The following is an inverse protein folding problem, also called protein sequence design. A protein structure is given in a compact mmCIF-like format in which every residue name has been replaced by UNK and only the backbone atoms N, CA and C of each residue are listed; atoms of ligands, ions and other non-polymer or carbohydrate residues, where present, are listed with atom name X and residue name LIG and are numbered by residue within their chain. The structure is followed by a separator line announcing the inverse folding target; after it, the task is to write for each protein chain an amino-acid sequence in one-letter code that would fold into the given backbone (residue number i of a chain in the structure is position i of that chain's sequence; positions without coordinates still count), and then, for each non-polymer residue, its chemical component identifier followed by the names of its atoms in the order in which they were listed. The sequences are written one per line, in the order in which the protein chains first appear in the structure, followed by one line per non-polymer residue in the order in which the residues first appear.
data_IF_575890959945
#
_entry.id   IF_575890959945
#
_cell.length_a   1.000
_cell.length_b   1.000
_cell.length_c   1.000
_cell.angle_alpha   90.00
_cell.angle_beta   90.00
_cell.angle_gamma   90.00
#
_symmetry.space_group_name_H-M   'P 1'
#
loop_
_entity.id
_entity.type
_entity.pdbx_description
1 polymer ?
#
# COMPACT_ATOMS: atom_id res chain seq x y z
N UNK A 1 0.29 -15.54 8.63
CA UNK A 1 0.53 -16.39 7.33
C UNK A 1 1.95 -16.80 7.03
N UNK A 2 2.68 -17.59 7.00
CA UNK A 2 3.77 -18.13 6.53
C UNK A 2 3.74 -18.26 5.00
N UNK A 3 4.56 -17.59 4.71
CA UNK A 3 4.84 -18.37 2.66
C UNK A 3 5.68 -19.50 2.95
N UNK A 4 5.56 -20.56 2.79
CA UNK A 4 6.61 -21.76 2.62
C UNK A 4 7.56 -21.25 2.67
N UNK A 5 8.99 -22.00 3.14
CA UNK A 5 10.37 -21.40 3.02
C UNK A 5 10.73 -21.76 1.75
N UNK A 6 10.28 -22.76 0.61
CA UNK A 6 10.75 -23.30 -0.58
C UNK A 6 9.13 -22.75 -1.46
N UNK A 7 8.59 -22.05 -1.41
CA UNK A 7 7.72 -21.35 -1.93
C UNK A 7 8.42 -20.97 -3.11
N UNK A 8 7.86 -20.66 -4.57
CA UNK A 8 8.69 -20.58 -5.85
C UNK A 8 7.23 -19.56 -6.83
N UNK A 9 7.78 -18.84 -7.33
CA UNK A 9 7.30 -18.21 -8.37
C UNK A 9 7.04 -18.68 -9.36
N UNK A 10 5.94 -18.83 -10.37
CA UNK A 10 6.43 -19.86 -12.07
C UNK A 10 7.69 -19.01 -12.88
N UNK A 11 7.71 -17.74 -12.36
CA UNK A 11 8.94 -16.73 -13.14
C UNK A 11 10.11 -17.75 -12.36
N UNK A 12 10.43 -17.83 -11.23
CA UNK A 12 11.27 -18.61 -10.75
C UNK A 12 11.22 -20.10 -10.88
N UNK A 13 10.14 -21.08 -11.08
CA UNK A 13 10.83 -22.01 -11.80
C UNK A 13 10.93 -22.51 -13.22
N UNK A 14 10.61 -21.48 -14.12
CA UNK A 14 10.68 -21.11 -15.51
C UNK A 14 12.36 -20.64 -15.39
N UNK A 15 12.89 -19.91 -14.68
CA UNK A 15 14.41 -19.44 -14.92
C UNK A 15 15.27 -20.23 -14.21
N UNK A 16 14.66 -21.14 -13.50
CA UNK A 16 15.20 -22.84 -12.83
C UNK A 16 15.26 -23.73 -14.20
N UNK A 17 14.38 -23.44 -15.13
CA UNK A 17 14.24 -25.02 -15.92
C UNK A 17 15.51 -25.13 -16.38
N UNK A 18 15.78 -26.25 -16.77
CA UNK A 18 16.75 -26.84 -18.07
C UNK A 18 16.57 -25.81 -19.32
N UNK A 19 16.00 -25.66 -19.53
CA UNK A 19 15.97 -24.67 -21.28
C UNK A 19 17.02 -23.58 -20.66
N UNK A 20 16.00 -22.59 -19.65
CA UNK A 20 16.47 -21.35 -19.05
C UNK A 20 17.96 -21.42 -18.85
N UNK A 21 18.24 -22.73 -18.06
CA UNK A 21 19.68 -22.51 -17.39
C UNK A 21 20.84 -22.88 -19.04
N UNK A 22 20.67 -23.63 -19.69
CA UNK A 22 21.23 -23.77 -20.85
C UNK A 22 21.30 -22.46 -21.60
N UNK A 23 20.73 -21.76 -21.43
CA UNK A 23 20.50 -20.13 -22.23
C UNK A 23 20.68 -19.25 -21.37
N UNK A 24 20.40 -19.02 -20.49
CA UNK A 24 21.27 -18.28 -19.23
C UNK A 24 21.81 -18.22 -18.12
N UNK A 25 22.88 -19.65 -17.94
CA UNK A 25 23.26 -20.22 -16.80
C UNK A 25 22.42 -20.55 -15.73
N UNK A 26 23.30 -20.36 -15.03
CA UNK A 26 22.90 -20.54 -13.31
C UNK A 26 22.25 -19.76 -12.83
N UNK A 27 20.82 -19.76 -12.58
CA UNK A 27 20.32 -18.44 -12.30
C UNK A 27 19.99 -18.85 -10.61
N UNK A 28 20.42 -18.00 -9.48
CA UNK A 28 20.59 -18.18 -8.20
C UNK A 28 19.17 -17.71 -7.58
N UNK A 29 18.67 -18.56 -6.85
CA UNK A 29 17.32 -17.83 -6.18
C UNK A 29 17.24 -16.64 -6.02
N UNK A 30 18.11 -16.23 -5.60
CA UNK A 30 17.82 -14.66 -4.55
C UNK A 30 18.76 -13.44 -5.41
N UNK A 31 18.40 -13.90 -6.72
CA UNK A 31 18.89 -12.65 -7.82
C UNK A 31 18.02 -11.73 -7.76
N UNK A 32 16.87 -11.35 -7.75
CA UNK A 32 15.93 -10.62 -7.63
C UNK A 32 16.25 -9.37 -6.15
N UNK A 33 16.28 -10.40 -5.28
CA UNK A 33 16.74 -9.78 -3.81
C UNK A 33 17.65 -9.07 -4.00
N UNK A 34 19.08 -9.31 -4.52
CA UNK A 34 20.01 -8.74 -4.40
C UNK A 34 20.39 -8.11 -5.27
N UNK A 35 19.51 -7.48 -6.48
CA UNK A 35 19.03 -6.48 -7.45
C UNK A 35 18.94 -5.42 -6.84
N UNK A 36 17.14 -5.78 -5.87
CA UNK A 36 16.65 -4.77 -5.12
C UNK A 36 17.38 -3.86 -4.52
N UNK A 37 17.91 -5.03 -3.36
CA UNK A 37 19.14 -4.33 -2.59
C UNK A 37 19.99 -3.58 -2.65
N UNK A 38 20.43 -3.89 -3.90
CA UNK A 38 21.39 -2.64 -4.45
C UNK A 38 21.02 -1.50 -5.25
N UNK A 39 19.52 -1.29 -5.64
CA UNK A 39 18.76 -0.41 -6.02
C UNK A 39 18.88 0.84 -5.08
N UNK A 40 19.39 1.67 -5.50
CA UNK A 40 18.80 3.21 -4.07
C UNK A 40 17.65 3.61 -4.20
N UNK A 41 17.23 4.01 -2.88
CA UNK A 41 16.15 4.45 -2.29
C UNK A 41 16.02 5.65 -2.53
N UNK A 42 15.47 6.74 -2.98
CA UNK A 42 15.10 8.05 -2.89
C UNK A 42 14.79 8.48 -1.59
N UNK A 43 14.95 9.77 -0.88
CA UNK A 43 14.59 9.94 0.71
C UNK A 43 13.19 10.12 0.79
N UNK A 44 12.50 10.42 -0.11
CA UNK A 44 10.95 10.37 -0.11
C UNK A 44 9.90 9.22 -0.24
N UNK A 45 10.56 7.94 -0.20
CA UNK A 45 10.21 6.47 -0.61
C UNK A 45 10.73 5.48 0.09
N UNK A 46 11.51 6.28 1.33
CA UNK A 46 12.16 5.69 2.07
C UNK A 46 11.32 5.02 3.51
N UNK A 47 11.34 3.67 4.14
CA UNK A 47 10.03 3.30 5.35
C UNK A 47 10.80 3.96 6.96
N UNK A 48 10.89 5.28 6.80
CA UNK A 48 11.12 5.67 7.72
C UNK A 48 10.00 5.98 9.07
N UNK A 49 9.86 5.52 10.35
CA UNK A 49 8.71 5.87 11.29
C UNK A 49 9.30 7.74 11.89
N UNK A 50 8.37 8.32 12.20
CA UNK A 50 8.54 9.56 12.15
C UNK A 50 7.54 10.27 12.95
N UNK A 51 8.06 11.28 14.40
CA UNK A 51 6.73 11.54 14.81
C UNK A 51 5.59 12.03 14.63
N UNK A 52 4.52 11.68 14.67
CA UNK A 52 2.94 12.81 14.21
C UNK A 52 3.13 14.13 14.06
N UNK A 53 4.11 15.39 15.06
CA UNK A 53 4.42 16.32 15.08
C UNK A 53 5.77 16.66 14.30
N UNK A 54 6.68 16.02 13.45
CA UNK A 54 7.05 16.55 12.75
C UNK A 54 7.07 15.88 11.31
N UNK A 55 6.13 15.96 11.05
CA UNK A 55 5.21 15.15 9.66
C UNK A 55 5.01 16.50 8.82
N UNK A 56 5.58 17.11 8.29
CA UNK A 56 4.94 18.19 7.66
C UNK A 56 3.66 17.90 6.41
N UNK A 57 2.56 18.31 6.54
CA UNK A 57 1.20 17.45 5.84
C UNK A 57 1.25 18.91 4.95
N UNK A 58 1.01 18.61 3.65
CA UNK A 58 0.68 19.44 2.02
C UNK A 58 -0.86 19.77 2.69
N UNK A 59 -0.85 21.07 2.20
CA UNK A 59 -2.18 22.10 2.00
C UNK A 59 -2.86 20.97 0.79
N UNK A 60 -4.08 21.05 0.91
CA UNK A 60 -5.08 20.22 -0.12
C UNK A 60 -6.19 20.86 -0.78
N UNK A 61 -5.98 21.72 -2.30
CA UNK A 61 -7.22 22.16 -3.20
C UNK A 61 -7.45 21.47 -3.84
N UNK A 62 -8.82 21.80 -3.57
CA UNK A 62 -9.80 20.70 -4.73
C UNK A 62 -9.95 20.89 -5.81
N UNK A 63 -8.88 21.82 -6.63
CA UNK A 63 -8.82 22.20 -7.91
C UNK A 63 -7.59 21.40 -8.43
N UNK A 64 -7.18 21.14 -7.34
CA UNK A 64 -5.38 19.89 -7.75
C UNK A 64 -5.83 18.61 -7.39
N UNK A 65 -6.71 18.41 -6.22
CA UNK A 65 -6.86 16.81 -5.60
C UNK A 65 -8.04 16.40 -6.36
N UNK A 66 -9.18 17.47 -6.74
CA UNK A 66 -10.80 16.21 -7.39
C UNK A 66 -9.83 15.41 -8.63
N UNK A 67 -8.89 15.91 -9.41
CA UNK A 67 -8.97 15.15 -10.48
C UNK A 67 -7.68 13.75 -10.15
N UNK A 68 -7.07 13.80 -8.98
CA UNK A 68 -6.38 12.63 -8.90
C UNK A 68 -7.39 11.60 -7.89
N UNK A 69 -8.12 11.85 -7.31
CA UNK A 69 -9.16 11.12 -6.62
C UNK A 69 -10.06 10.09 -7.27
N UNK A 70 -10.94 11.13 -8.97
CA UNK A 70 -10.92 10.81 -9.65
C UNK A 70 -10.28 9.46 -10.14
N UNK A 71 -8.59 9.74 -10.85
CA UNK A 71 -7.92 9.07 -11.38
C UNK A 71 -7.74 7.60 -11.05
N UNK A 72 -7.74 8.13 -9.60
CA UNK A 72 -7.46 6.78 -8.54
C UNK A 72 -8.85 6.04 -8.73
N UNK A 73 -10.06 6.09 -8.48
CA UNK A 73 -11.25 5.08 -8.73
C UNK A 73 -11.21 4.49 -10.20
N UNK A 74 -11.18 5.60 -11.16
CA UNK A 74 -10.92 5.25 -12.49
C UNK A 74 -10.02 4.18 -12.40
N UNK A 75 -8.72 4.05 -12.23
CA UNK A 75 -7.25 3.19 -12.82
C UNK A 75 -6.95 2.24 -11.83
N UNK A 76 -7.13 2.82 -10.38
CA UNK A 76 -6.26 1.67 -9.16
C UNK A 76 -7.61 1.35 -9.17
N UNK A 77 -8.45 1.35 -8.06
CA UNK A 77 -9.95 1.19 -7.41
C UNK A 77 -10.56 -0.11 -8.45
N UNK A 78 -10.74 0.10 -9.64
CA UNK A 78 -11.45 -0.81 -10.78
C UNK A 78 -10.86 -2.15 -10.43
N UNK A 79 -9.33 -2.27 -10.56
CA UNK A 79 -8.22 -3.68 -9.75
C UNK A 79 -8.24 -3.79 -8.13
N UNK A 80 -8.53 -2.68 -7.63
CA UNK A 80 -8.25 -3.30 -6.35
C UNK A 80 -9.54 -2.27 -5.51
N UNK A 81 -9.99 -3.25 -4.98
CA UNK A 81 -11.81 -2.38 -4.67
C UNK A 81 -11.71 -2.50 -3.37
N UNK A 82 -10.98 -2.18 -2.64
CA UNK A 82 -10.46 -2.63 -0.97
C UNK A 82 -11.89 -0.59 -0.19
N UNK A 83 -11.77 -0.04 -1.46
CA UNK A 83 -12.25 1.51 -0.12
C UNK A 83 -13.82 1.41 -1.05
N UNK A 84 -14.80 1.73 0.28
CA UNK A 84 -15.90 2.37 -0.50
C UNK A 84 -15.98 3.76 -0.97
N UNK A 85 -16.91 3.65 -1.98
CA UNK A 85 -16.07 5.06 -2.91
C UNK A 85 -17.19 6.17 -2.28
N UNK A 86 -18.49 5.88 -1.48
CA UNK A 86 -19.46 6.92 -1.43
C UNK A 86 -18.52 7.19 0.32
N UNK A 87 -18.18 6.63 0.75
CA UNK A 87 -17.59 6.89 2.41
C UNK A 87 -16.07 7.77 2.22
N UNK A 88 -15.40 7.28 1.14
CA UNK A 88 -14.15 7.80 0.49
C UNK A 88 -14.68 9.27 0.83
N UNK A 89 -15.57 9.70 -0.51
CA UNK A 89 -15.64 10.76 -0.49
C UNK A 89 -15.80 11.66 0.02
N UNK A 90 -17.05 11.18 1.14
CA UNK A 90 -17.33 11.94 2.69
C UNK A 90 -16.32 12.06 3.50
N UNK A 91 -15.01 11.44 3.40
CA UNK A 91 -13.76 10.84 4.14
C UNK A 91 -12.82 12.31 3.77
N UNK A 92 -12.94 12.81 2.14
CA UNK A 92 -12.01 13.71 1.52
C UNK A 92 -12.72 14.82 1.74
N UNK A 93 -13.98 15.05 1.74
CA UNK A 93 -14.51 16.35 1.65
C UNK A 93 -14.79 16.43 3.15
N UNK A 94 -14.82 16.13 4.10
CA UNK A 94 -14.32 16.36 5.47
C UNK A 94 -13.19 17.00 5.85
N UNK A 95 -11.79 16.35 4.89
CA UNK A 95 -10.58 16.45 5.51
C UNK A 95 -10.27 18.14 4.46
N UNK A 96 -10.67 18.08 3.50
CA UNK A 96 -10.95 19.54 2.58
C UNK A 96 -11.35 20.80 3.69
N UNK A 97 -12.73 20.18 3.86
CA UNK A 97 -13.05 21.09 5.23
C UNK A 97 -12.21 21.84 6.35
N UNK A 98 -12.12 20.89 6.78
CA UNK A 98 -11.38 21.01 8.14
C UNK A 98 -9.69 21.14 8.01
N UNK A 99 -9.03 20.91 7.14
CA UNK A 99 -7.45 20.61 6.69
C UNK A 99 -6.96 19.25 7.35
N UNK A 100 -6.27 18.95 6.41
CA UNK A 100 -5.72 17.57 6.79
C UNK A 100 -4.68 17.61 8.17
N UNK A 101 -4.55 16.66 8.56
CA UNK A 101 -4.13 16.53 10.01
C UNK A 101 -3.01 15.17 9.98
N UNK A 102 -2.18 14.85 11.05
CA UNK A 102 -1.92 13.96 11.63
C UNK A 102 -2.11 12.84 11.90
N UNK A 103 -3.17 12.44 10.86
CA UNK A 103 -4.15 11.23 11.49
C UNK A 103 -4.01 10.36 10.20
N UNK A 104 -4.38 9.19 10.52
CA UNK A 104 -5.09 8.09 10.13
C UNK A 104 -5.57 8.53 8.67
N UNK A 105 -6.66 9.16 9.02
CA UNK A 105 -7.97 9.36 7.73
C UNK A 105 -7.00 10.41 6.84
N UNK A 106 -6.33 11.50 7.31
CA UNK A 106 -5.63 12.21 6.16
C UNK A 106 -4.31 11.56 5.46
N UNK A 107 -3.58 10.40 6.08
CA UNK A 107 -2.85 9.34 5.82
C UNK A 107 -3.30 8.52 4.35
N UNK A 108 -4.88 8.06 4.93
CA UNK A 108 -5.59 7.26 3.91
C UNK A 108 -5.67 8.51 1.91
N UNK A 109 -6.30 9.44 2.40
CA UNK A 109 -7.07 10.86 1.34
C UNK A 109 -5.17 10.96 1.01
N UNK A 110 -4.37 11.27 1.22
CA UNK A 110 -2.68 11.16 0.88
C UNK A 110 -2.46 10.31 0.09
N UNK A 111 -2.37 9.04 0.43
CA UNK A 111 -2.20 7.84 -0.83
C UNK A 111 -3.12 7.50 -1.95
N UNK A 112 -4.04 7.97 -1.66
CA UNK A 112 -5.24 7.50 -2.78
C UNK A 112 -4.87 8.76 -3.19
N UNK A 113 -4.35 10.15 -3.39
CA UNK A 113 -3.60 10.97 -4.21
C UNK A 113 -1.83 10.82 -4.76
N UNK A 114 -1.78 10.07 -4.09
CA UNK A 114 -0.41 9.57 -4.62
C UNK A 114 -0.77 8.54 -6.03
N UNK A 115 -1.38 7.55 -5.22
CA UNK A 115 -1.83 6.50 -6.49
C UNK A 115 -2.67 7.09 -7.84
N UNK A 116 -3.36 8.24 -7.36
CA UNK A 116 -3.85 8.96 -8.24
C UNK A 116 -3.06 9.56 -9.26
N UNK A 117 -2.08 10.08 -8.76
CA UNK A 117 -1.30 10.67 -9.67
C UNK A 117 -0.38 10.04 -10.18
N UNK A 118 0.16 8.46 -9.73
CA UNK A 118 1.18 7.62 -10.43
C UNK A 118 0.87 6.73 -11.59
N UNK A 119 -0.57 6.23 -11.31
CA UNK A 119 -1.55 5.70 -12.09
C UNK A 119 -2.01 6.26 -13.59
N UNK A 120 -1.83 7.96 -13.44
CA UNK A 120 -1.84 8.76 -15.08
C UNK A 120 -1.07 8.87 -15.36
N UNK A 121 0.15 8.56 -14.90
CA UNK A 121 1.57 9.13 -15.44
C UNK A 121 2.11 7.74 -16.21
N UNK A 122 2.55 8.18 -17.34
CA UNK A 122 3.52 7.19 -17.95
C UNK A 122 4.92 7.03 -17.92
N UNK A 123 5.53 5.57 -17.02
CA UNK A 123 6.68 5.33 -16.42
C UNK A 123 7.88 5.66 -17.11
N UNK A 124 8.60 6.47 -16.84
CA UNK A 124 9.64 7.32 -17.12
C UNK A 124 11.07 6.34 -17.02
N UNK A 125 11.44 5.32 -17.91
CA UNK A 125 12.12 4.25 -17.50
C UNK A 125 13.27 4.67 -17.15
N UNK A 126 13.65 6.30 -17.57
CA UNK A 126 15.38 6.54 -17.73
C UNK A 126 15.42 7.50 -16.43
N UNK A 127 14.54 7.64 -15.90
CA UNK A 127 14.42 8.74 -14.50
C UNK A 127 14.46 7.75 -12.96
N UNK A 128 15.74 7.33 -12.77
CA UNK A 128 16.11 7.05 -11.59
C UNK A 128 15.10 7.61 -10.05
N UNK A 129 14.69 8.74 -10.39
CA UNK A 129 13.79 9.96 -9.43
C UNK A 129 12.49 9.58 -9.52
N UNK A 130 12.41 9.10 -11.15
CA UNK A 130 10.96 8.81 -10.90
C UNK A 130 9.51 8.34 -9.74
N UNK A 131 9.15 9.29 -9.15
CA UNK A 131 8.13 9.26 -8.03
C UNK A 131 7.02 9.89 -8.44
N UNK A 132 5.57 9.97 -8.76
CA UNK A 132 4.86 10.95 -9.15
C UNK A 132 4.32 10.56 -8.06
N UNK A 133 3.55 12.11 -7.46
CA UNK A 133 2.80 11.89 -6.11
C UNK A 133 3.70 11.90 -5.21
N UNK A 134 5.04 11.80 -4.96
CA UNK A 134 5.66 11.71 -4.11
C UNK A 134 5.38 12.66 -2.69
N UNK A 135 5.31 13.88 -2.96
CA UNK A 135 4.66 14.93 -2.25
C UNK A 135 3.37 14.25 -1.14
N UNK A 136 2.47 13.78 -1.99
CA UNK A 136 1.23 12.97 -1.16
C UNK A 136 1.96 12.19 -0.45
N UNK A 137 2.56 11.30 -0.99
CA UNK A 137 3.09 9.90 -0.13
C UNK A 137 4.02 10.10 0.95
N UNK A 138 4.99 10.52 0.55
CA UNK A 138 6.16 10.45 2.04
C UNK A 138 5.50 10.85 3.01
N UNK A 139 4.50 11.86 3.49
CA UNK A 139 4.13 12.20 4.64
C UNK A 139 2.91 11.36 4.87
N UNK A 140 2.33 10.11 3.85
CA UNK A 140 1.15 9.43 3.86
C UNK A 140 2.07 8.18 4.88
N UNK A 141 3.15 7.52 3.92
CA UNK A 141 3.92 6.36 4.68
C UNK A 141 4.72 6.48 5.67
N UNK A 142 4.66 8.07 6.24
CA UNK A 142 5.55 8.27 7.60
C UNK A 142 4.44 7.70 8.60
N UNK A 143 2.73 8.12 8.43
CA UNK A 143 2.09 8.50 9.73
C UNK A 143 1.79 7.25 9.50
N UNK A 144 1.45 6.34 8.32
CA UNK A 144 1.08 4.76 8.24
C UNK A 144 1.87 4.29 9.34
N UNK A 145 3.56 4.23 8.96
CA UNK A 145 4.47 3.61 9.82
C UNK A 145 4.17 3.53 11.21
N UNK A 146 3.81 5.09 11.62
CA UNK A 146 3.80 5.63 12.65
C UNK A 146 3.25 4.94 13.63
N UNK A 147 1.40 4.68 12.85
CA UNK A 147 0.40 4.55 13.61
C UNK A 147 0.40 2.77 13.88
N UNK A 148 0.83 2.18 12.89
CA UNK A 148 1.30 0.25 12.65
C UNK A 148 2.33 -0.05 13.73
N UNK A 149 3.10 1.07 14.26
CA UNK A 149 3.48 0.58 15.12
C UNK A 149 3.20 0.22 16.57
N UNK A 150 1.56 1.21 16.83
CA UNK A 150 0.79 1.14 17.89
C UNK A 150 -0.45 0.07 17.53
N UNK A 151 -0.56 -0.01 16.53
CA UNK A 151 -1.94 -0.97 16.35
C UNK A 151 -1.99 -2.39 16.38
N UNK A 152 -3.20 -2.79 16.67
CA UNK A 152 -3.27 -4.52 16.98
C UNK A 152 -4.78 -4.35 16.82
N UNK A 153 -5.13 -4.10 15.38
CA UNK A 153 -6.11 -4.53 14.60
C UNK A 153 -7.93 -3.49 14.97
N UNK A 154 -7.62 -2.65 15.16
CA UNK A 154 -8.30 -2.07 16.02
C UNK A 154 -9.31 -0.66 14.74
N UNK A 155 -8.52 -0.64 14.10
CA UNK A 155 -9.00 0.43 13.10
C UNK A 155 -9.09 -0.11 11.60
N UNK A 156 -10.20 -0.48 10.54
CA UNK A 156 -9.65 -0.97 9.00
C UNK A 156 -9.23 -0.21 8.31
N UNK A 157 -9.27 1.17 8.56
CA UNK A 157 -8.72 2.12 6.92
C UNK A 157 -6.60 1.85 7.32
N UNK A 158 -6.36 1.51 8.55
CA UNK A 158 -4.68 1.27 8.63
C UNK A 158 -4.69 -0.07 7.98
N UNK A 159 -4.97 -0.91 7.94
CA UNK A 159 -4.96 -2.25 7.02
C UNK A 159 -4.94 -1.77 5.17
N UNK A 160 -5.93 -1.39 4.90
CA UNK A 160 -6.43 0.05 3.81
C UNK A 160 -5.29 0.77 3.17
N UNK A 161 -5.14 1.56 4.27
CA UNK A 161 -4.32 2.61 3.74
C UNK A 161 -2.71 2.20 3.41
N UNK A 162 -2.49 0.99 4.71
CA UNK A 162 -1.19 0.08 3.98
C UNK A 162 -1.02 -0.77 2.83
N UNK A 163 -2.21 -1.59 2.81
CA UNK A 163 -1.69 -2.26 1.44
C UNK A 163 -2.16 -0.94 -0.08
N UNK A 164 -2.72 0.04 0.29
CA UNK A 164 -2.47 1.39 -0.76
C UNK A 164 -1.29 1.83 -1.32
N UNK A 165 -0.68 2.07 0.57
CA UNK A 165 0.79 2.51 0.14
C UNK A 165 1.71 1.34 0.16
N UNK A 166 1.43 0.20 -0.21
CA UNK A 166 2.44 -1.19 -0.98
C UNK A 166 1.93 -1.26 -2.09
N UNK A 167 0.60 -0.93 -2.73
CA UNK A 167 0.27 -0.76 -4.29
C UNK A 167 1.31 0.71 -5.55
N UNK A 168 1.31 1.50 -4.51
CA UNK A 168 2.05 2.69 -4.71
C UNK A 168 3.45 2.22 -5.21
N UNK A 169 4.33 1.60 -4.12
CA UNK A 169 5.41 0.81 -4.23
C UNK A 169 5.33 -0.05 -5.78
N UNK A 170 4.46 -0.53 -6.05
CA UNK A 170 4.31 -1.68 -6.78
C UNK A 170 4.35 -1.21 -8.52
N UNK A 171 3.55 0.56 -8.30
CA UNK A 171 3.49 1.54 -9.72
C UNK A 171 5.50 1.55 -9.57
N UNK A 172 6.16 2.10 -8.86
CA UNK A 172 7.27 2.63 -8.69
C UNK A 172 8.36 1.09 -8.95
N UNK A 173 7.23 -0.24 -9.37
CA UNK A 173 9.00 -1.39 -9.57
C UNK A 173 9.20 -1.36 -8.07
N UNK A 174 8.80 -1.23 -6.77
CA UNK A 174 9.57 -1.27 -5.65
C UNK A 174 8.76 -2.35 -4.80
N UNK A 175 9.23 -3.93 -5.44
CA UNK A 175 8.84 -4.99 -4.53
C UNK A 175 9.41 -5.20 -3.06
N UNK A 176 10.41 -4.97 -2.93
CA UNK A 176 10.90 -5.10 -1.10
C UNK A 176 9.88 -4.15 -0.28
N UNK A 177 10.04 -2.60 -0.87
CA UNK A 177 9.10 -1.55 -0.12
C UNK A 177 7.58 -2.24 0.15
N UNK A 178 7.01 -2.59 -1.05
CA UNK A 178 5.67 -3.03 -1.55
C UNK A 178 5.52 -4.54 -0.50
N UNK A 179 6.41 -4.68 -0.37
CA UNK A 179 5.93 -6.21 0.28
C UNK A 179 6.24 -5.94 1.83
N UNK A 180 7.24 -5.13 2.64
CA UNK A 180 7.03 -4.37 3.85
C UNK A 180 5.63 -4.02 4.15
N UNK A 181 5.33 -3.49 3.43
CA UNK A 181 3.82 -3.21 4.13
C UNK A 181 2.62 -3.62 3.72
N UNK A 182 2.66 -4.13 2.76
CA UNK A 182 1.69 -5.78 3.03
C UNK A 182 1.50 -6.61 4.17
N UNK A 183 2.80 -6.52 4.53
CA UNK A 183 2.63 -7.67 6.06
C UNK A 183 2.97 -7.03 7.00
N UNK A 184 2.44 -5.64 7.11
CA UNK A 184 2.20 -5.35 8.21
C UNK A 184 0.82 -4.93 8.00
N UNK A 185 0.26 -4.81 6.86
CA UNK A 185 -1.32 -4.63 6.44
C UNK A 185 -2.13 -6.11 6.88
N UNK A 186 -1.28 -7.22 6.71
CA UNK A 186 -1.48 -8.77 6.60
C UNK A 186 -1.46 -8.59 8.54
N UNK A 187 -0.49 -8.31 9.13
CA UNK A 187 -0.88 -8.66 10.39
C UNK A 187 -1.50 -7.62 11.25
N UNK A 188 -2.25 -6.87 10.78
CA UNK A 188 -3.36 -5.83 11.34
C UNK A 188 -4.81 -6.42 10.68
N UNK A 189 -5.04 -6.67 9.94
CA UNK A 189 -6.08 -7.74 9.58
C UNK A 189 -6.18 -8.95 10.48
N UNK A 190 -4.79 -9.97 11.07
CA UNK A 190 -5.03 -10.76 11.49
C UNK A 190 -5.62 -10.44 12.89
N UNK A 191 -5.44 -9.50 13.74
CA UNK A 191 -5.64 -8.83 14.36
C UNK A 191 -6.77 -8.36 14.41
N UNK A 192 -7.41 -7.55 13.74
CA UNK A 192 -8.44 -7.24 13.55
C UNK A 192 -9.55 -8.68 13.72
N UNK A 193 -9.25 -9.70 12.80
CA UNK A 193 -9.86 -11.07 12.63
C UNK A 193 -10.17 -11.84 14.17
N UNK A 194 -8.96 -11.64 14.76
CA UNK A 194 -8.79 -12.30 16.43
C UNK A 194 -10.02 -11.73 17.07
N UNK A 195 -9.50 -10.18 16.92
CA UNK A 195 -10.41 -9.64 17.79
C UNK A 195 -12.21 -9.30 17.40
N UNK A 196 -12.25 -10.00 15.78
CA UNK A 196 -13.86 -9.81 15.36
C UNK A 196 -14.47 -11.15 15.35
N UNK A 197 -13.77 -12.24 15.77
CA UNK A 197 -14.18 -13.66 16.35
C UNK A 197 -15.08 -13.35 17.41
N UNK A 198 -14.49 -12.94 18.41
CA UNK A 198 -14.97 -12.47 19.14
C UNK A 198 -16.60 -11.69 19.23
N UNK A 199 -16.27 -10.58 18.50
CA UNK A 199 -17.52 -10.00 18.51
C UNK A 199 -18.61 -10.64 17.48
N UNK A 200 -18.60 -11.00 16.50
CA UNK A 200 -19.14 -12.02 15.37
C UNK A 200 -19.86 -13.15 16.25
N UNK A 201 -19.50 -13.78 17.45
CA UNK A 201 -19.89 -14.91 18.28
C UNK A 201 -21.69 -14.09 18.76
N UNK A 202 -21.15 -12.67 18.94
CA UNK A 202 -22.42 -11.34 19.44
C UNK A 202 -23.22 -11.24 18.87
N UNK A 203 -23.57 -11.23 17.59
CA UNK A 203 -24.50 -11.17 16.41
C UNK A 203 -24.41 -9.43 16.07
N UNK A 204 -22.87 -8.93 16.14
CA UNK A 204 -22.88 -7.41 15.49
C UNK A 204 -22.10 -7.14 14.18
N UNK A 205 -22.24 -7.79 13.38
CA UNK A 205 -21.62 -8.05 12.24
C UNK A 205 -21.71 -6.35 11.22
N UNK A 206 -20.48 -5.55 11.06
CA UNK A 206 -20.62 -4.52 10.84
C UNK A 206 -20.13 -4.19 9.21
N UNK A 207 -20.63 -2.97 8.82
CA UNK A 207 -19.67 -2.80 7.11
C UNK A 207 -18.22 -2.35 7.46
N UNK A 208 -17.65 -2.20 8.37
CA UNK A 208 -16.34 -2.39 8.67
C UNK A 208 -15.80 -4.11 8.02
N UNK A 209 -16.58 -4.54 8.57
CA UNK A 209 -16.24 -6.98 8.42
C UNK A 209 -15.86 -6.62 6.69
N UNK A 210 -16.99 -5.94 5.94
CA UNK A 210 -16.95 -6.10 4.29
C UNK A 210 -15.44 -5.88 4.11
N UNK A 211 -15.05 -4.25 4.75
CA UNK A 211 -14.22 -3.46 3.91
C UNK A 211 -12.76 -4.54 4.54
N UNK A 212 -12.85 -5.18 5.70
CA UNK A 212 -11.57 -5.82 6.48
C UNK A 212 -11.30 -7.25 5.34
N UNK A 213 -12.79 -8.04 4.43
CA UNK A 213 -12.51 -8.99 3.88
C UNK A 213 -11.78 -8.63 2.68
N UNK A 214 -12.45 -7.54 1.89
CA UNK A 214 -11.92 -6.87 0.60
C UNK A 214 -10.18 -6.97 0.82
N UNK A 215 -9.92 -6.05 1.98
CA UNK A 215 -8.22 -6.23 2.32
C UNK A 215 -7.57 -7.42 2.27
N UNK A 216 -8.14 -8.51 3.38
CA UNK A 216 -7.58 -9.52 3.13
C UNK A 216 -7.31 -10.04 1.72
N UNK A 217 -7.96 -10.22 0.98
CA UNK A 217 -8.31 -11.36 -0.55
C UNK A 217 -7.45 -9.94 -0.84
N UNK A 218 -7.44 -9.01 -1.04
CA UNK A 218 -6.65 -7.93 -1.69
C UNK A 218 -5.16 -8.20 -1.43
N UNK A 219 -4.60 -8.47 -0.42
CA UNK A 219 -3.29 -8.77 0.38
C UNK A 219 -2.89 -10.22 -0.27
N UNK A 220 -3.63 -11.04 0.09
CA UNK A 220 -3.40 -12.00 -0.76
C UNK A 220 -2.95 -11.98 -1.94
N UNK A 221 -4.00 -11.58 -2.66
CA UNK A 221 -3.19 -11.61 -4.30
C UNK A 221 -2.15 -10.81 -4.60
N UNK A 222 -1.87 -10.14 -3.57
CA UNK A 222 -0.68 -9.41 -3.89
C UNK A 222 0.89 -10.08 -3.44
N UNK A 223 0.46 -10.89 -2.51
CA UNK A 223 1.86 -11.54 -1.81
C UNK A 223 1.93 -12.64 -2.80
N UNK A 224 1.29 -12.92 -3.67
CA UNK A 224 1.17 -14.32 -4.96
C UNK A 224 1.68 -14.04 -5.90
#
# INVERSE_FOLDING_TARGET
MDIPLSHSSTTGNLLRSAPAKALLGHYPPDLFLHIELRRPIPEGLRLNATPASQIDIPSLSPNETDHLVRNYFQLVHRFHPILDQRAFYELYDHILERGPRPDLPSALVLVVLALGTVAAETPNRMDACWSPGIRYFTPAVRLLLTESLSSFGGDAHLPQALYLAALYYSYLSRPLLAWRLVHMASTDVQHYWIRSEKLLRDGTGGSQDQSILRVFWAILVLEW
#
